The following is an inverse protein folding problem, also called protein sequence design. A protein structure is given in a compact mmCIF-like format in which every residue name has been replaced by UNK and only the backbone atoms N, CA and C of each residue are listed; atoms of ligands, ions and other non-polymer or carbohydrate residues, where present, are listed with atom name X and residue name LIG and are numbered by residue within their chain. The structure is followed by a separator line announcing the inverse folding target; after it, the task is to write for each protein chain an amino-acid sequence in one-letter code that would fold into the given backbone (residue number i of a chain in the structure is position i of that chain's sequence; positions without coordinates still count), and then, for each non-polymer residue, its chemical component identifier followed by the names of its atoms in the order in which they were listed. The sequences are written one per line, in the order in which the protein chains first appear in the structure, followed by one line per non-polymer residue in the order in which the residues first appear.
data_IF_672859998757
#
_entry.id   IF_672859998757
#
_cell.length_a   1.000
_cell.length_b   1.000
_cell.length_c   1.000
_cell.angle_alpha   90.00
_cell.angle_beta   90.00
_cell.angle_gamma   90.00
#
_symmetry.space_group_name_H-M   'P 1'
#
loop_
_entity.id
_entity.type
_entity.pdbx_description
1 polymer ?
#
# COMPACT_ATOMS: atom_id res chain seq x y z
N UNK A 1 -4.92 42.34 34.98
CA UNK A 1 -5.43 43.90 34.93
C UNK A 1 -5.76 43.90 33.19
N UNK A 2 -7.22 44.30 32.91
CA UNK A 2 -7.95 44.63 31.78
C UNK A 2 -7.52 44.18 30.85
N UNK A 3 -8.86 43.53 30.30
CA UNK A 3 -10.21 44.48 29.50
C UNK A 3 -9.60 44.21 27.71
N UNK A 4 -10.66 43.33 27.07
CA UNK A 4 -12.01 43.51 26.80
C UNK A 4 -12.29 44.56 25.73
N UNK A 5 -13.79 44.03 24.80
CA UNK A 5 -14.31 45.18 24.01
C UNK A 5 -14.02 45.01 22.59
N UNK A 6 -14.64 44.19 22.02
CA UNK A 6 -16.35 44.57 22.02
C UNK A 6 -17.55 43.69 21.82
N UNK A 7 -18.48 44.49 22.72
CA UNK A 7 -20.01 43.89 22.37
C UNK A 7 -20.78 45.28 21.50
N UNK A 8 -22.18 45.12 21.11
CA UNK A 8 -23.45 45.50 21.08
C UNK A 8 -23.92 45.27 20.07
N UNK A 9 -25.10 44.97 19.18
CA UNK A 9 -26.52 45.10 19.73
C UNK A 9 -27.50 45.11 18.68
N UNK A 10 -28.87 44.27 18.12
CA UNK A 10 -29.25 44.42 19.16
C UNK A 10 -31.20 44.03 18.47
N UNK A 11 -31.83 42.71 18.66
CA UNK A 11 -32.89 42.73 19.31
C UNK A 11 -34.28 43.27 18.26
N UNK A 12 -35.00 42.28 17.68
CA UNK A 12 -36.52 42.15 18.21
C UNK A 12 -37.25 40.90 17.19
N UNK A 13 -37.90 39.86 17.18
CA UNK A 13 -39.24 39.89 17.93
C UNK A 13 -40.59 40.10 17.09
N UNK A 14 -41.06 38.88 17.08
CA UNK A 14 -42.42 38.41 16.69
C UNK A 14 -42.64 36.88 16.24
N UNK A 15 -43.02 35.80 16.12
CA UNK A 15 -44.30 35.50 17.17
C UNK A 15 -45.56 35.48 16.50
N UNK A 16 -46.45 34.87 16.11
CA UNK A 16 -47.54 33.60 15.70
C UNK A 16 -47.26 32.49 14.85
N UNK A 17 -47.31 31.15 14.86
CA UNK A 17 -48.39 30.77 16.09
C UNK A 17 -49.37 30.07 14.73
N UNK A 18 -49.85 28.79 15.03
CA UNK A 18 -50.53 28.01 14.82
C UNK A 18 -50.76 26.52 14.86
N UNK A 19 -51.40 25.55 15.83
CA UNK A 19 -51.88 24.35 15.57
C UNK A 19 -52.85 24.07 14.68
N UNK A 20 -53.30 22.60 14.47
CA UNK A 20 -53.20 21.54 14.73
C UNK A 20 -54.30 20.63 14.11
N UNK A 21 -53.54 19.11 13.94
CA UNK A 21 -54.49 18.12 13.58
C UNK A 21 -55.34 17.47 12.70
N UNK A 22 -54.97 16.07 12.29
CA UNK A 22 -56.36 15.12 11.97
C UNK A 22 -56.03 14.48 10.72
N UNK A 23 -55.74 12.90 11.04
CA UNK A 23 -56.18 11.81 9.86
C UNK A 23 -57.17 11.23 10.30
N UNK A 24 -57.80 10.25 9.56
CA UNK A 24 -57.23 9.33 8.13
C UNK A 24 -58.52 9.03 7.47
N UNK A 25 -58.33 8.17 6.47
CA UNK A 25 -59.30 7.09 6.65
C UNK A 25 -58.80 6.39 4.98
N UNK A 26 -59.54 5.36 4.35
CA UNK A 26 -58.94 3.79 3.56
C UNK A 26 -59.46 3.08 2.69
N UNK A 27 -59.18 3.04 1.23
CA UNK A 27 -59.26 1.64 0.60
C UNK A 27 -59.84 2.64 -0.90
N UNK A 28 -59.39 1.87 -1.85
CA UNK A 28 -59.17 0.24 -2.45
C UNK A 28 -59.54 0.42 -4.17
N UNK A 29 -58.90 -0.64 -4.62
CA UNK A 29 -59.27 -1.33 -5.78
C UNK A 29 -58.89 -0.49 -6.98
N UNK A 30 -57.73 -1.55 -8.61
CA UNK A 30 -57.73 -1.17 -9.79
C UNK A 30 -59.35 -2.08 -9.92
N UNK A 31 -59.41 -2.37 -11.41
CA UNK A 31 -58.23 -2.54 -12.65
C UNK A 31 -58.55 -1.86 -14.01
N UNK A 32 -57.42 -1.70 -14.71
CA UNK A 32 -57.06 -2.13 -16.27
C UNK A 32 -57.37 -1.10 -17.80
N UNK A 33 -56.77 -1.26 -18.56
CA UNK A 33 -56.10 0.33 -19.51
C UNK A 33 -56.95 0.41 -20.88
N UNK A 34 -56.20 1.13 -21.98
CA UNK A 34 -55.17 1.31 -22.55
C UNK A 34 -54.73 2.61 -22.97
N UNK A 35 -53.48 3.11 -23.40
CA UNK A 35 -53.06 3.44 -24.52
C UNK A 35 -51.18 3.80 -24.08
N UNK A 36 -50.49 3.87 -25.31
CA UNK A 36 -48.87 3.66 -25.05
C UNK A 36 -48.38 4.44 -25.44
N UNK A 37 -47.13 5.90 -25.00
CA UNK A 37 -46.37 6.51 -25.53
C UNK A 37 -45.28 6.10 -24.28
N UNK A 38 -43.82 6.01 -25.13
CA UNK A 38 -42.53 5.82 -24.98
C UNK A 38 -42.13 6.64 -23.67
N UNK A 39 -41.97 6.68 -22.27
CA UNK A 39 -41.33 7.02 -21.61
C UNK A 39 -39.61 6.88 -21.36
N UNK A 40 -38.94 7.35 -22.12
CA UNK A 40 -37.63 7.24 -21.82
C UNK A 40 -37.28 7.21 -20.52
N UNK A 41 -36.17 5.75 -20.02
CA UNK A 41 -35.91 5.69 -19.43
C UNK A 41 -34.44 6.70 -19.22
N UNK A 42 -34.62 7.62 -18.28
CA UNK A 42 -33.37 8.24 -17.63
C UNK A 42 -32.78 8.04 -16.96
N UNK A 43 -31.58 6.42 -18.09
CA UNK A 43 -30.59 5.87 -16.83
C UNK A 43 -29.76 7.14 -16.49
N UNK A 44 -29.92 7.84 -15.46
CA UNK A 44 -28.62 8.71 -15.05
C UNK A 44 -28.60 7.30 -13.85
N UNK A 45 -27.09 6.63 -14.52
CA UNK A 45 -25.92 6.39 -13.86
C UNK A 45 -25.41 7.52 -14.05
N UNK A 46 -25.12 7.75 -12.10
CA UNK A 46 -24.45 8.30 -11.12
C UNK A 46 -23.03 7.76 -11.21
N UNK A 47 -22.05 8.44 -12.56
CA UNK A 47 -20.61 7.69 -12.38
C UNK A 47 -20.07 8.49 -11.47
N UNK A 48 -20.26 8.50 -10.30
CA UNK A 48 -19.21 9.06 -9.22
C UNK A 48 -17.78 8.49 -9.47
N UNK A 49 -16.94 9.02 -10.40
CA UNK A 49 -16.11 9.25 -10.67
C UNK A 49 -15.64 10.26 -9.40
N UNK A 50 -14.76 9.75 -8.40
CA UNK A 50 -14.62 10.35 -6.89
C UNK A 50 -13.32 11.15 -7.71
N UNK A 51 -13.53 12.35 -8.11
CA UNK A 51 -12.66 13.53 -8.45
C UNK A 51 -11.41 13.22 -7.29
N UNK A 52 -10.65 12.84 -7.47
CA UNK A 52 -9.57 12.76 -6.30
C UNK A 52 -9.21 13.80 -6.51
N UNK A 53 -9.53 14.50 -5.25
CA UNK A 53 -9.21 16.17 -4.41
C UNK A 53 -7.44 15.70 -4.22
N UNK A 54 -7.07 16.54 -4.47
CA UNK A 54 -5.22 16.87 -4.19
C UNK A 54 -5.21 17.55 -2.85
N UNK A 55 -5.87 16.81 -1.41
CA UNK A 55 -5.80 17.13 -0.07
C UNK A 55 -4.71 17.12 -0.06
N UNK A 56 -3.72 16.65 0.05
CA UNK A 56 -2.46 17.25 0.51
C UNK A 56 -1.34 17.93 -0.58
N UNK A 57 -1.63 18.23 -1.69
CA UNK A 57 -1.40 19.69 -2.61
C UNK A 57 -0.18 18.94 -3.04
N UNK A 58 0.19 17.55 -3.53
CA UNK A 58 0.89 16.82 -4.68
C UNK A 58 1.04 17.37 -6.04
N UNK A 59 -0.16 17.53 -6.74
CA UNK A 59 -0.41 17.98 -7.54
C UNK A 59 0.20 19.35 -7.58
N UNK A 60 0.28 20.16 -6.45
CA UNK A 60 0.64 21.62 -6.95
C UNK A 60 2.16 21.45 -7.06
N UNK A 61 2.86 20.70 -6.85
CA UNK A 61 4.61 20.24 -6.93
C UNK A 61 4.15 20.03 -8.88
N UNK A 62 2.90 20.01 -9.61
CA UNK A 62 3.45 19.16 -10.95
C UNK A 62 3.14 21.09 -11.66
N UNK A 63 2.07 21.57 -10.89
CA UNK A 63 1.41 22.47 -11.46
C UNK A 63 2.70 23.87 -12.29
N UNK A 64 3.20 23.89 -12.49
CA UNK A 64 4.51 24.85 -13.37
C UNK A 64 4.49 24.32 -14.62
N UNK A 65 4.45 23.17 -15.51
CA UNK A 65 4.65 22.29 -16.30
C UNK A 65 3.86 22.43 -17.63
N UNK A 66 3.92 22.10 -18.50
CA UNK A 66 3.18 22.78 -20.00
C UNK A 66 2.52 21.65 -20.38
N UNK A 67 2.05 21.72 -21.46
CA UNK A 67 1.16 20.40 -22.67
C UNK A 67 1.61 18.98 -22.52
N UNK A 68 0.60 18.14 -21.74
CA UNK A 68 1.59 16.92 -21.45
C UNK A 68 1.46 16.09 -23.12
N UNK A 69 2.01 16.08 -23.65
CA UNK A 69 2.48 15.14 -25.18
C UNK A 69 3.47 14.56 -24.79
N UNK A 70 3.44 13.02 -24.79
CA UNK A 70 4.73 11.90 -25.03
C UNK A 70 5.21 12.23 -26.17
N UNK A 71 4.53 12.20 -27.34
CA UNK A 71 5.16 12.14 -28.24
C UNK A 71 6.71 13.63 -28.84
N UNK A 72 6.71 14.43 -27.92
CA UNK A 72 7.44 15.45 -27.77
C UNK A 72 8.57 15.33 -27.07
N UNK A 73 9.98 15.47 -27.55
CA UNK A 73 11.26 15.61 -26.80
C UNK A 73 11.00 16.31 -25.40
N UNK A 74 10.89 17.29 -25.76
CA UNK A 74 10.66 18.53 -25.00
C UNK A 74 9.54 18.35 -23.72
N UNK A 75 9.07 17.15 -24.05
CA UNK A 75 7.64 17.50 -22.80
C UNK A 75 7.91 15.14 -22.17
N UNK A 76 8.91 14.99 -22.40
CA UNK A 76 9.38 13.76 -21.74
C UNK A 76 9.46 13.65 -20.78
N UNK A 77 10.27 14.57 -19.43
CA UNK A 77 10.04 14.71 -18.29
C UNK A 77 9.01 15.16 -17.82
N UNK A 78 8.10 16.17 -17.87
CA UNK A 78 6.76 16.87 -17.69
C UNK A 78 5.90 15.06 -17.64
N UNK A 79 5.68 14.37 -18.67
CA UNK A 79 5.36 13.37 -18.64
C UNK A 79 5.71 12.61 -17.83
N UNK A 80 6.96 12.10 -17.48
CA UNK A 80 7.39 10.95 -16.64
C UNK A 80 6.68 11.62 -15.49
N UNK A 81 7.19 12.76 -15.08
CA UNK A 81 7.18 13.27 -13.54
C UNK A 81 5.51 13.32 -13.15
N UNK A 82 4.75 14.19 -14.15
CA UNK A 82 3.09 13.91 -14.01
C UNK A 82 2.83 11.94 -13.62
N UNK A 83 2.87 11.87 -14.84
CA UNK A 83 2.45 9.60 -14.61
C UNK A 83 3.02 9.38 -12.97
N UNK A 84 4.58 9.74 -12.22
CA UNK A 84 4.34 9.29 -11.42
C UNK A 84 3.83 9.62 -9.93
N UNK A 85 3.67 11.30 -10.14
CA UNK A 85 3.28 11.85 -9.52
C UNK A 85 1.65 11.47 -9.05
N UNK A 86 0.70 10.91 -10.13
CA UNK A 86 -0.80 10.62 -10.02
C UNK A 86 -0.23 9.05 -9.62
N UNK A 87 0.93 8.54 -9.88
CA UNK A 87 0.29 6.87 -9.26
C UNK A 87 0.99 7.13 -7.58
N UNK A 88 1.66 8.05 -7.65
CA UNK A 88 2.28 8.03 -6.19
C UNK A 88 0.93 8.31 -5.00
N UNK A 89 -0.09 9.47 -5.71
CA UNK A 89 -1.05 9.94 -5.36
C UNK A 89 -1.53 8.97 -4.93
N UNK A 90 -1.80 7.66 -5.52
CA UNK A 90 -2.81 6.63 -5.93
C UNK A 90 -2.21 5.47 -4.79
N UNK A 91 -0.61 5.13 -4.56
CA UNK A 91 -0.37 4.14 -4.18
C UNK A 91 0.48 4.56 -3.11
N UNK A 92 0.93 5.65 -2.74
CA UNK A 92 2.01 5.80 -1.57
C UNK A 92 0.51 6.32 0.04
N UNK A 93 1.13 5.71 0.89
CA UNK A 93 0.49 6.23 2.20
C UNK A 93 0.62 7.84 3.01
N UNK A 94 1.98 7.92 2.22
CA UNK A 94 2.32 9.67 2.39
C UNK A 94 3.23 9.95 1.22
N UNK A 95 2.58 10.59 0.44
CA UNK A 95 2.70 10.76 -1.07
C UNK A 95 3.65 12.25 -0.59
N UNK A 96 3.38 12.89 0.03
CA UNK A 96 4.14 14.50 0.30
C UNK A 96 5.32 14.31 0.96
N UNK A 97 5.60 13.37 1.98
CA UNK A 97 6.88 13.16 2.21
C UNK A 97 8.11 12.77 1.28
N UNK A 98 7.43 12.38 0.20
CA UNK A 98 8.74 11.52 -0.79
C UNK A 98 8.33 12.35 -2.06
N UNK A 99 7.34 12.80 -2.74
CA UNK A 99 6.78 13.85 -3.90
C UNK A 99 8.57 14.86 -4.39
N UNK A 100 9.11 15.69 -3.50
CA UNK A 100 10.31 16.53 -3.49
C UNK A 100 11.69 15.11 -4.24
N UNK A 101 11.51 14.28 -3.44
CA UNK A 101 13.20 13.80 -3.68
C UNK A 101 12.63 12.77 -4.72
N UNK A 102 11.73 12.16 -5.38
CA UNK A 102 10.99 11.38 -6.32
C UNK A 102 11.12 12.16 -7.32
N UNK A 103 11.05 13.31 -7.26
CA UNK A 103 11.21 14.67 -8.55
C UNK A 103 12.65 14.79 -8.96
N UNK A 104 13.68 14.88 -8.18
CA UNK A 104 14.95 15.21 -8.20
C UNK A 104 15.74 14.33 -8.22
N UNK A 105 15.06 13.10 -8.35
CA UNK A 105 15.65 11.36 -8.54
C UNK A 105 15.14 11.08 -9.74
N UNK A 106 13.94 11.46 -10.60
CA UNK A 106 13.73 11.26 -11.79
C UNK A 106 14.04 12.48 -12.90
N UNK A 107 14.14 13.65 -12.45
CA UNK A 107 14.98 15.23 -13.18
C UNK A 107 16.79 14.63 -13.43
N UNK A 108 17.34 13.78 -11.86
CA UNK A 108 18.09 13.32 -12.84
C UNK A 108 19.00 12.63 -13.57
N UNK A 109 18.06 11.25 -13.50
CA UNK A 109 17.60 10.07 -14.39
C UNK A 109 17.67 10.57 -15.62
N UNK A 110 16.40 11.91 -15.96
CA UNK A 110 16.61 11.99 -17.54
C UNK A 110 17.35 12.47 -18.05
N UNK A 111 18.51 13.12 -17.30
CA UNK A 111 19.34 13.95 -17.43
C UNK A 111 20.75 13.05 -17.49
N UNK A 112 20.68 11.79 -16.97
CA UNK A 112 22.04 11.10 -17.23
C UNK A 112 22.00 10.48 -18.27
N UNK A 113 21.04 9.71 -19.14
CA UNK A 113 21.43 9.22 -20.46
C UNK A 113 20.05 8.50 -21.00
N UNK A 114 19.94 8.97 -22.24
CA UNK A 114 18.86 8.58 -23.05
C UNK A 114 18.40 6.98 -22.37
N UNK A 115 19.39 6.05 -22.32
CA UNK A 115 18.64 4.72 -21.66
C UNK A 115 18.00 4.78 -20.03
N UNK A 116 18.32 5.85 -19.53
CA UNK A 116 17.63 5.62 -18.12
C UNK A 116 16.21 6.55 -18.84
N UNK A 117 16.41 7.60 -19.48
CA UNK A 117 15.35 8.17 -19.85
C UNK A 117 13.98 6.97 -20.19
N UNK A 118 14.64 6.59 -21.22
CA UNK A 118 14.00 5.87 -21.86
C UNK A 118 12.75 4.46 -21.15
N UNK A 119 13.79 4.09 -20.05
CA UNK A 119 13.07 3.25 -18.82
C UNK A 119 12.29 4.14 -18.08
N UNK A 120 12.56 5.06 -17.97
CA UNK A 120 11.43 5.62 -16.95
C UNK A 120 10.46 6.02 -17.46
N UNK A 121 10.22 6.58 -18.91
CA UNK A 121 9.28 6.63 -19.63
C UNK A 121 8.34 5.50 -20.08
N UNK A 122 9.27 4.27 -20.04
CA UNK A 122 8.31 3.27 -20.09
C UNK A 122 7.72 3.08 -18.81
N UNK A 123 8.51 2.55 -17.68
CA UNK A 123 7.89 2.76 -16.73
C UNK A 123 6.71 3.67 -16.08
N UNK A 124 6.57 5.12 -16.40
CA UNK A 124 5.40 6.44 -16.54
C UNK A 124 4.76 5.64 -17.28
N UNK A 125 4.67 5.08 -18.72
CA UNK A 125 3.23 5.03 -19.31
C UNK A 125 2.96 3.84 -18.76
N UNK A 126 3.19 2.54 -18.56
CA UNK A 126 2.63 1.23 -18.40
C UNK A 126 2.29 1.86 -16.40
N UNK A 127 2.38 2.78 -15.80
CA UNK A 127 1.96 3.45 -14.64
C UNK A 127 0.61 3.93 -15.15
N UNK A 128 0.47 4.96 -16.02
CA UNK A 128 -0.61 5.83 -16.78
C UNK A 128 -1.16 4.81 -17.16
N UNK A 129 -1.12 3.44 -18.48
CA UNK A 129 -2.18 3.28 -18.56
C UNK A 129 -3.10 1.51 -17.67
N UNK A 130 -2.41 1.50 -15.90
CA UNK A 130 -2.57 0.59 -15.19
C UNK A 130 -3.43 1.85 -14.34
N UNK A 131 -2.77 2.56 -13.95
CA UNK A 131 -4.16 4.21 -12.90
C UNK A 131 -5.28 4.11 -13.97
N UNK A 132 -5.39 4.35 -15.56
CA UNK A 132 -6.36 4.66 -16.25
C UNK A 132 -7.53 3.36 -16.32
N UNK A 133 -6.46 2.19 -16.96
CA UNK A 133 -7.44 0.67 -16.60
C UNK A 133 -7.27 0.10 -15.39
N UNK A 134 -7.73 0.22 -13.87
CA UNK A 134 -7.07 -0.83 -12.89
C UNK A 134 -7.89 -2.11 -13.24
N UNK A 135 -8.46 -2.35 -14.03
CA UNK A 135 -9.83 -3.60 -14.09
C UNK A 135 -9.27 -4.51 -15.17
N UNK A 136 -8.39 -3.63 -16.32
CA UNK A 136 -7.81 -4.93 -17.10
C UNK A 136 -7.18 -5.77 -16.96
N UNK A 137 -6.60 -6.72 -17.73
CA UNK A 137 -5.88 -7.45 -17.34
C UNK A 137 -4.28 -7.32 -18.01
N UNK A 138 -2.91 -7.93 -17.13
CA UNK A 138 -1.83 -7.65 -17.24
C UNK A 138 -1.57 -8.03 -18.78
N UNK A 139 -1.60 -8.66 -18.73
CA UNK A 139 -1.71 -9.80 -20.55
C UNK A 139 -2.15 -8.39 -21.42
N UNK A 140 -3.07 -7.52 -21.33
CA UNK A 140 -3.57 -6.89 -22.45
C UNK A 140 -3.01 -5.36 -22.59
N UNK A 141 -1.50 -5.07 -21.59
CA UNK A 141 -0.89 -4.17 -21.41
C UNK A 141 0.68 -4.53 -22.19
N UNK A 142 0.72 -4.25 -23.99
CA UNK A 142 1.96 -4.96 -24.52
C UNK A 142 3.48 -3.69 -23.97
N UNK A 143 3.05 -3.00 -23.26
CA UNK A 143 4.05 -1.73 -22.72
C UNK A 143 4.71 -2.74 -21.50
N UNK A 144 3.59 -3.44 -20.98
CA UNK A 144 4.12 -4.23 -19.80
C UNK A 144 5.44 -5.37 -20.15
N UNK A 145 4.80 -5.95 -21.23
CA UNK A 145 5.79 -6.96 -21.35
C UNK A 145 6.90 -6.69 -22.31
N UNK A 146 7.30 -5.68 -23.00
CA UNK A 146 8.35 -4.78 -23.33
C UNK A 146 9.19 -4.55 -22.34
N UNK A 147 8.40 -3.45 -20.86
CA UNK A 147 9.32 -3.41 -20.03
C UNK A 147 9.97 -4.59 -19.34
N UNK A 148 8.98 -5.94 -19.40
CA UNK A 148 9.76 -6.64 -18.72
C UNK A 148 10.96 -7.58 -19.10
N UNK A 149 10.78 -7.52 -20.41
CA UNK A 149 11.88 -8.01 -21.57
C UNK A 149 13.29 -7.09 -21.19
N UNK A 150 13.15 -5.82 -21.40
CA UNK A 150 14.19 -4.90 -21.21
C UNK A 150 15.11 -5.02 -19.78
N UNK A 151 14.15 -5.03 -18.57
CA UNK A 151 14.24 -5.20 -17.28
C UNK A 151 15.35 -6.72 -16.90
N UNK A 152 14.91 -7.55 -17.65
CA UNK A 152 15.18 -8.84 -17.62
C UNK A 152 16.80 -8.94 -18.27
N UNK A 153 16.46 -8.37 -19.41
CA UNK A 153 18.35 -8.12 -20.71
C UNK A 153 19.13 -7.54 -20.08
N UNK A 154 18.58 -6.41 -19.36
CA UNK A 154 19.87 -5.43 -18.18
C UNK A 154 19.65 -6.28 -16.96
N UNK A 155 19.10 -7.29 -16.27
CA UNK A 155 19.76 -7.74 -14.82
C UNK A 155 20.57 -8.97 -15.66
N UNK A 156 20.33 -9.62 -16.37
CA UNK A 156 21.44 -10.46 -16.91
C UNK A 156 22.50 -9.89 -17.48
N UNK A 157 22.77 -8.59 -17.77
CA UNK A 157 23.88 -7.94 -17.93
C UNK A 157 24.95 -7.81 -17.07
N UNK A 158 23.81 -6.71 -15.96
CA UNK A 158 24.41 -6.52 -14.65
C UNK A 158 24.96 -7.59 -13.98
N UNK A 159 23.92 -8.96 -14.07
CA UNK A 159 24.94 -9.63 -12.97
C UNK A 159 25.95 -10.12 -13.61
N UNK A 160 25.94 -10.63 -14.93
CA UNK A 160 27.79 -10.57 -15.43
C UNK A 160 28.51 -9.36 -15.35
N UNK A 161 28.38 -8.49 -15.22
CA UNK A 161 29.36 -7.49 -15.21
C UNK A 161 29.50 -7.19 -13.49
N UNK A 162 28.82 -7.86 -12.84
CA UNK A 162 29.33 -7.57 -11.04
C UNK A 162 30.37 -8.82 -11.04
N UNK A 163 30.30 -9.87 -12.00
CA UNK A 163 30.79 -10.94 -11.70
C UNK A 163 32.57 -10.88 -11.78
N UNK A 164 32.38 -10.03 -12.95
CA UNK A 164 33.81 -9.65 -13.99
C UNK A 164 34.46 -9.03 -13.32
N UNK A 165 33.62 -7.75 -13.26
CA UNK A 165 33.77 -6.01 -12.37
C UNK A 165 33.12 -5.17 -11.57
N UNK A 166 32.99 -6.03 -10.34
CA UNK A 166 32.11 -5.80 -9.35
C UNK A 166 32.15 -3.74 -9.28
N UNK A 167 33.01 -3.64 -9.17
CA UNK A 167 33.25 -1.89 -8.93
C UNK A 167 32.31 -1.12 -10.04
N UNK A 168 32.25 -1.52 -11.20
CA UNK A 168 32.19 -0.82 -12.53
C UNK A 168 30.37 -1.00 -12.23
N UNK A 169 30.23 -2.32 -12.30
CA UNK A 169 28.52 -2.22 -12.47
C UNK A 169 28.33 -2.31 -10.73
N UNK A 170 28.66 -1.43 -9.95
CA UNK A 170 27.54 -1.72 -8.52
C UNK A 170 26.21 -0.61 -8.80
N UNK A 171 26.53 0.34 -9.64
CA UNK A 171 25.74 1.51 -9.80
C UNK A 171 24.35 0.65 -10.79
N UNK A 172 25.17 0.22 -11.24
CA UNK A 172 24.11 -0.51 -12.63
C UNK A 172 23.38 -1.46 -11.90
N UNK A 173 23.28 -2.34 -11.15
CA UNK A 173 23.18 -3.15 -9.98
C UNK A 173 21.80 -2.29 -9.07
N UNK A 174 22.19 -1.45 -8.36
CA UNK A 174 21.78 -0.55 -7.74
C UNK A 174 20.35 0.02 -8.44
N UNK A 175 20.45 0.78 -9.64
CA UNK A 175 19.53 0.69 -11.00
C UNK A 175 18.63 -0.18 -11.16
N UNK A 176 19.26 -1.40 -11.62
CA UNK A 176 18.39 -2.28 -11.75
C UNK A 176 17.26 -2.94 -10.41
N UNK A 177 18.33 -2.90 -9.44
CA UNK A 177 17.03 -3.40 -8.32
C UNK A 177 15.68 -2.07 -7.84
N UNK A 178 16.10 -0.76 -8.27
CA UNK A 178 15.46 0.09 -8.23
C UNK A 178 14.24 0.18 -9.67
N UNK A 179 14.46 -0.42 -10.71
CA UNK A 179 13.60 -0.56 -11.43
C UNK A 179 12.28 -1.40 -11.62
N UNK A 180 12.91 -2.59 -11.14
CA UNK A 180 12.51 -4.48 -10.26
C UNK A 180 11.64 -3.28 -9.48
N UNK A 181 11.99 -2.86 -8.50
CA UNK A 181 11.34 -2.12 -7.38
C UNK A 181 10.06 -1.43 -7.72
N UNK A 182 10.79 -0.60 -8.79
CA UNK A 182 9.11 0.20 -9.70
C UNK A 182 8.45 -0.25 -9.94
N UNK A 183 8.86 -1.68 -10.87
CA UNK A 183 7.77 -2.20 -12.13
C UNK A 183 6.84 -3.15 -10.47
N UNK A 184 7.38 -3.80 -9.89
CA UNK A 184 6.44 -4.64 -8.91
C UNK A 184 5.46 -3.52 -8.30
N UNK A 185 6.07 -2.51 -7.79
CA UNK A 185 5.48 -1.60 -7.14
C UNK A 185 4.64 -0.51 -7.44
N UNK A 186 4.66 -0.16 -9.26
CA UNK A 186 3.83 0.83 -9.70
C UNK A 186 2.83 -0.30 -10.16
N UNK A 187 2.84 -1.53 -10.21
CA UNK A 187 1.54 -2.09 -10.37
C UNK A 187 1.03 -3.39 -9.87
N UNK A 188 0.69 -2.99 -8.31
CA UNK A 188 0.40 -3.92 -7.48
C UNK A 188 -1.06 -4.45 -7.55
N UNK A 189 -1.66 -3.45 -7.55
CA UNK A 189 -3.25 -3.74 -8.20
C UNK A 189 -3.60 -4.23 -9.19
N UNK A 190 -2.26 -4.42 -9.78
CA UNK A 190 -2.48 -4.90 -11.43
C UNK A 190 -1.43 -5.76 -11.84
N UNK A 191 -0.44 -6.40 -10.75
CA UNK A 191 0.30 -7.50 -10.95
C UNK A 191 -0.23 -8.69 -9.99
N UNK A 192 -0.23 -10.20 -10.46
CA UNK A 192 -0.69 -11.18 -9.64
C UNK A 192 1.01 -11.22 -8.72
N UNK A 193 0.43 -12.22 -7.76
CA UNK A 193 1.74 -12.32 -6.59
C UNK A 193 2.72 -13.04 -7.15
N UNK A 194 2.53 -14.50 -8.17
CA UNK A 194 3.35 -14.85 -8.86
C UNK A 194 3.92 -14.26 -9.89
N UNK A 195 3.84 -13.12 -10.58
CA UNK A 195 4.72 -12.01 -11.18
C UNK A 195 5.85 -11.42 -10.14
N UNK A 196 5.40 -11.02 -9.09
CA UNK A 196 6.03 -10.63 -8.37
C UNK A 196 7.20 -11.47 -7.54
N UNK A 197 6.64 -12.43 -7.10
CA UNK A 197 7.67 -13.45 -6.54
C UNK A 197 8.65 -13.88 -8.04
N UNK A 198 8.42 -14.10 -8.89
CA UNK A 198 9.51 -14.19 -10.24
C UNK A 198 10.06 -13.05 -9.84
N UNK A 199 9.89 -11.78 -10.01
CA UNK A 199 10.57 -10.59 -10.06
C UNK A 199 11.81 -10.48 -8.81
N UNK A 200 11.33 -10.90 -7.58
CA UNK A 200 11.91 -10.94 -6.54
C UNK A 200 13.27 -12.17 -6.84
N UNK A 201 12.85 -13.54 -7.29
CA UNK A 201 13.41 -14.45 -7.71
C UNK A 201 15.20 -13.92 -8.59
N UNK A 202 14.35 -12.87 -9.55
CA UNK A 202 14.90 -13.16 -10.98
C UNK A 202 16.65 -11.42 -9.93
N UNK A 203 15.62 -10.76 -9.13
CA UNK A 203 17.51 -9.50 -8.57
C UNK A 203 17.83 -10.42 -7.40
N UNK A 204 17.45 -11.14 -6.31
CA UNK A 204 17.91 -11.83 -5.13
C UNK A 204 19.58 -12.09 -5.86
N UNK A 205 19.87 -12.84 -6.22
CA UNK A 205 21.40 -12.73 -7.22
C UNK A 205 21.88 -11.47 -6.86
N UNK A 206 21.34 -10.58 -7.73
CA UNK A 206 22.24 -9.39 -7.62
C UNK A 206 22.16 -8.76 -6.26
N UNK A 207 21.04 -8.75 -5.85
CA UNK A 207 21.00 -8.21 -4.48
C UNK A 207 22.25 -9.16 -3.68
N UNK A 208 22.50 -9.87 -3.68
CA UNK A 208 23.62 -10.75 -2.96
C UNK A 208 25.09 -10.49 -3.07
N UNK A 209 24.95 -10.08 -4.55
CA UNK A 209 26.66 -9.88 -5.04
C UNK A 209 26.86 -8.12 -4.83
N UNK A 210 25.50 -7.65 -5.14
CA UNK A 210 26.40 -6.14 -4.00
C UNK A 210 26.26 -6.16 -2.72
N UNK A 211 25.58 -7.08 -2.15
CA UNK A 211 25.74 -7.06 -0.48
C UNK A 211 27.22 -8.19 -0.05
N UNK A 212 27.19 -8.80 -0.43
CA UNK A 212 27.96 -9.99 -0.30
C UNK A 212 29.31 -9.59 0.62
N UNK A 213 29.38 -9.45 1.77
CA UNK A 213 30.40 -9.58 2.50
C UNK A 213 30.86 -10.84 2.76
N UNK A 214 30.15 -12.18 2.66
CA UNK A 214 30.46 -13.31 2.44
C UNK A 214 29.14 -14.43 1.84
N UNK A 215 29.64 -15.00 1.58
CA UNK A 215 27.89 -15.95 0.91
C UNK A 215 27.72 -16.80 1.94
N UNK A 216 26.64 -16.84 2.18
CA UNK A 216 25.35 -17.59 3.81
C UNK A 216 25.76 -16.67 4.70
N UNK A 217 26.13 -15.56 4.95
CA UNK A 217 25.53 -14.41 5.89
C UNK A 217 23.87 -14.06 5.99
N UNK A 218 23.46 -14.07 7.21
CA UNK A 218 22.76 -12.97 7.80
C UNK A 218 22.41 -11.60 7.22
N UNK A 219 21.31 -11.02 6.69
CA UNK A 219 20.79 -9.68 6.82
C UNK A 219 21.07 -9.00 7.70
N UNK A 220 22.04 -7.85 8.55
CA UNK A 220 21.42 -7.41 9.38
C UNK A 220 20.39 -6.09 9.07
N UNK A 221 19.06 -6.42 9.36
CA UNK A 221 17.68 -5.82 8.47
C UNK A 221 17.85 -4.58 8.98
N UNK A 222 17.91 -3.81 10.20
CA UNK A 222 17.81 -2.63 10.58
C UNK A 222 19.06 -2.14 9.79
N UNK A 223 19.94 -2.23 9.44
CA UNK A 223 21.14 -1.90 8.80
C UNK A 223 20.79 -1.68 7.69
N UNK A 224 20.16 -2.40 6.89
CA UNK A 224 19.64 -1.92 5.29
C UNK A 224 18.49 -1.32 5.51
N UNK A 225 17.52 -1.60 6.50
CA UNK A 225 16.09 -0.64 5.91
C UNK A 225 16.24 0.95 6.52
N UNK A 226 17.61 1.30 6.68
CA UNK A 226 17.76 2.55 6.90
C UNK A 226 18.86 2.93 6.48
N UNK A 227 19.18 1.98 5.26
CA UNK A 227 20.32 2.34 4.02
C UNK A 227 20.21 3.58 3.59
N UNK A 228 21.27 4.30 3.09
CA UNK A 228 20.77 5.31 2.36
C UNK A 228 20.23 5.20 0.78
N UNK A 229 21.25 4.22 0.58
CA UNK A 229 20.34 3.40 -1.20
C UNK A 229 19.39 2.94 -0.98
N UNK A 230 17.98 3.39 -1.36
CA UNK A 230 16.84 3.00 -1.73
C UNK A 230 16.37 1.69 -2.59
N UNK A 231 17.27 1.01 -3.16
CA UNK A 231 17.34 -0.25 -3.84
C UNK A 231 17.57 -1.42 -2.75
N UNK A 232 18.05 -1.02 -1.60
CA UNK A 232 18.60 -1.87 -0.82
C UNK A 232 18.29 -2.06 -0.10
N UNK A 233 17.10 -1.09 0.36
CA UNK A 233 16.34 -0.95 1.75
C UNK A 233 14.85 -1.82 1.06
N UNK A 234 14.62 -1.38 0.32
CA UNK A 234 13.15 -1.61 -0.47
C UNK A 234 13.18 -3.55 -1.03
N UNK A 235 14.37 -4.08 -1.09
CA UNK A 235 14.90 -5.22 -1.51
C UNK A 235 14.31 -6.52 -0.22
N UNK A 236 14.49 -6.23 1.05
CA UNK A 236 14.25 -7.42 2.02
C UNK A 236 12.77 -6.90 2.66
N UNK A 237 11.77 -5.49 2.49
CA UNK A 237 10.79 -5.68 2.46
C UNK A 237 9.83 -6.26 1.93
N UNK A 238 10.26 -5.95 0.15
CA UNK A 238 9.39 -7.09 -0.74
C UNK A 238 9.61 -8.35 -0.50
N UNK A 239 10.50 -8.64 0.22
CA UNK A 239 11.20 -10.87 0.53
C UNK A 239 10.35 -10.79 1.86
N UNK A 240 10.01 -10.03 2.94
CA UNK A 240 9.39 -10.20 3.97
C UNK A 240 7.97 -9.93 3.42
N UNK A 241 7.14 -9.09 3.02
CA UNK A 241 5.58 -8.98 2.87
C UNK A 241 5.52 -10.18 1.68
N UNK A 242 6.23 -10.50 0.48
CA UNK A 242 5.93 -11.31 -0.19
C UNK A 242 5.58 -13.23 0.38
N UNK A 243 6.60 -13.18 1.37
CA UNK A 243 7.26 -14.06 1.93
C UNK A 243 5.75 -14.56 3.26
N UNK A 244 5.11 -13.62 3.71
CA UNK A 244 3.79 -13.47 4.89
C UNK A 244 2.82 -13.84 3.73
N UNK A 245 2.85 -13.13 2.32
CA UNK A 245 1.29 -12.83 1.42
C UNK A 245 1.21 -14.35 0.64
N UNK A 246 2.51 -15.08 0.82
CA UNK A 246 2.39 -16.58 0.32
C UNK A 246 2.61 -17.75 1.12
N UNK A 247 2.59 -17.22 2.18
CA UNK A 247 3.52 -18.35 2.98
C UNK A 247 4.76 -18.91 3.21
N UNK A 248 5.46 -18.89 2.05
CA UNK A 248 6.69 -19.16 1.84
C UNK A 248 7.51 -18.46 2.46
N UNK A 249 9.00 -19.45 2.64
CA UNK A 249 10.48 -19.23 3.01
C UNK A 249 10.41 -17.62 2.26
N UNK A 250 11.45 -16.52 3.45
CA UNK A 250 11.71 -15.57 2.43
C UNK A 250 13.39 -16.08 1.96
N UNK A 251 13.02 -15.42 0.89
CA UNK A 251 14.86 -15.82 0.11
C UNK A 251 16.14 -15.42 0.80
N UNK A 252 15.91 -14.34 1.54
CA UNK A 252 17.08 -14.56 2.61
C UNK A 252 16.73 -14.44 3.68
N UNK A 253 18.09 -14.69 4.92
CA UNK A 253 17.79 -15.10 6.24
C UNK A 253 18.19 -13.53 6.60
N UNK A 254 17.37 -12.97 7.98
CA UNK A 254 17.76 -11.64 8.18
C UNK A 254 18.37 -12.08 9.94
N UNK A 255 19.58 -10.74 10.31
CA UNK A 255 19.62 -11.11 11.81
C UNK A 255 19.11 -9.69 12.22
N UNK A 256 17.66 -9.85 13.25
CA UNK A 256 17.41 -8.51 13.71
C UNK A 256 18.16 -8.38 15.22
N UNK A 257 18.23 -7.27 15.35
CA UNK A 257 18.57 -6.87 16.94
C UNK A 257 17.46 -5.73 17.48
N UNK A 258 16.32 -6.67 18.52
CA UNK A 258 15.70 -5.95 19.41
C UNK A 258 15.71 -4.70 20.02
N UNK A 259 16.98 -3.97 19.53
CA UNK A 259 17.52 -2.70 20.49
C UNK A 259 16.85 -2.11 19.63
N UNK A 260 16.32 -1.01 20.68
CA UNK A 260 15.48 0.63 20.77
C UNK A 260 16.46 1.71 19.38
N UNK A 261 15.47 1.23 18.35
CA UNK A 261 16.41 1.92 17.29
C UNK A 261 15.59 3.40 17.37
N UNK A 262 16.47 4.47 17.86
CA UNK A 262 15.64 5.54 17.91
C UNK A 262 14.48 6.04 16.87
N UNK A 263 13.60 7.19 17.47
CA UNK A 263 12.42 7.24 17.38
C UNK A 263 12.29 8.43 15.59
N UNK A 264 13.63 8.88 15.86
CA UNK A 264 14.07 9.58 14.75
C UNK A 264 14.68 8.90 13.44
N UNK A 265 14.98 7.62 13.41
CA UNK A 265 15.37 7.05 12.38
C UNK A 265 13.98 5.57 11.68
N UNK A 266 13.34 5.62 12.24
CA UNK A 266 11.70 5.07 11.25
C UNK A 266 11.43 6.68 10.35
N UNK A 267 11.78 7.32 10.94
CA UNK A 267 11.09 8.77 9.59
C UNK A 267 11.62 8.56 8.30
N UNK A 268 12.56 7.66 8.26
CA UNK A 268 13.16 7.43 6.69
C UNK A 268 13.27 5.59 6.10
N UNK A 269 12.14 5.34 7.17
CA UNK A 269 12.00 3.60 6.52
C UNK A 269 11.02 3.46 5.43
N UNK A 270 10.39 2.64 5.66
CA UNK A 270 9.03 2.39 4.40
C UNK A 270 7.52 2.25 4.69
N UNK A 271 7.62 2.91 6.48
CA UNK A 271 5.98 3.10 6.29
C UNK A 271 5.29 4.19 5.30
N UNK A 272 6.01 5.52 4.54
CA UNK A 272 4.88 6.44 3.86
C UNK A 272 4.98 5.76 2.55
N UNK A 273 5.33 4.32 2.64
CA UNK A 273 4.52 3.68 1.61
C UNK A 273 3.17 2.47 1.67
N UNK A 274 3.49 1.68 2.55
CA UNK A 274 2.28 1.11 2.63
C UNK A 274 1.64 1.53 4.32
N UNK A 275 2.05 2.11 4.71
CA UNK A 275 1.34 2.02 6.43
C UNK A 275 1.65 1.16 7.11
N UNK A 276 2.79 0.49 6.92
CA UNK A 276 3.49 -0.54 7.57
C UNK A 276 4.45 0.10 8.42
N UNK A 277 4.61 0.17 9.90
CA UNK A 277 5.71 0.30 10.73
C UNK A 277 7.09 -0.43 10.27
N UNK A 278 7.92 0.29 10.17
CA UNK A 278 9.31 -0.47 10.20
C UNK A 278 9.94 -1.33 11.54
N UNK A 279 9.19 -1.34 12.19
CA UNK A 279 9.32 -2.18 14.09
C UNK A 279 8.39 -3.19 13.64
N UNK A 280 6.98 -2.89 12.68
CA UNK A 280 5.83 -4.29 12.61
C UNK A 280 6.97 -4.92 11.55
N UNK A 281 7.92 -4.39 10.75
CA UNK A 281 8.32 -5.30 9.74
C UNK A 281 9.31 -5.79 9.87
N UNK A 282 10.37 -5.52 10.65
CA UNK A 282 11.01 -6.56 11.54
C UNK A 282 10.74 -7.62 12.37
N UNK A 283 9.73 -7.39 13.24
CA UNK A 283 8.65 -8.24 13.72
C UNK A 283 8.38 -9.16 12.53
N UNK A 284 8.17 -9.11 11.91
CA UNK A 284 7.60 -9.93 10.42
C UNK A 284 8.58 -10.59 10.21
N UNK A 285 9.98 -10.34 9.94
CA UNK A 285 11.12 -10.72 9.78
C UNK A 285 11.62 -11.92 10.90
N UNK A 286 11.21 -11.32 11.74
CA UNK A 286 11.85 -12.22 13.20
C UNK A 286 10.35 -14.02 13.32
N UNK A 287 9.36 -13.16 13.19
CA UNK A 287 8.55 -14.06 13.18
C UNK A 287 8.53 -15.39 12.02
N UNK A 288 8.68 -14.31 10.92
CA UNK A 288 8.31 -15.56 9.63
C UNK A 288 9.81 -16.42 9.85
N UNK A 289 11.34 -16.25 10.20
CA UNK A 289 12.09 -17.47 10.90
C UNK A 289 11.81 -18.11 11.55
N UNK A 290 11.05 -17.80 12.67
CA UNK A 290 11.03 -18.48 13.77
C UNK A 290 10.21 -19.60 13.34
N UNK A 291 9.27 -19.37 12.13
CA UNK A 291 7.71 -19.99 12.03
C UNK A 291 8.50 -21.05 10.75
N UNK A 292 9.31 -20.49 10.03
CA UNK A 292 10.59 -21.59 9.11
C UNK A 292 11.73 -22.27 9.05
N UNK A 293 11.85 -22.12 10.42
CA UNK A 293 12.67 -23.13 11.15
C UNK A 293 12.60 -24.29 12.01
N UNK A 294 11.25 -24.01 11.73
CA UNK A 294 10.14 -25.40 12.23
C UNK A 294 10.06 -25.70 13.94
N UNK A 295 10.45 -24.74 14.64
CA UNK A 295 10.58 -24.42 15.94
C UNK A 295 9.25 -25.47 16.84
N UNK A 296 9.45 -26.74 17.00
CA UNK A 296 8.07 -27.28 17.36
C UNK A 296 8.10 -26.83 18.86
N UNK A 297 6.93 -25.96 19.09
CA UNK A 297 6.96 -25.13 20.54
C UNK A 297 7.76 -23.73 20.54
N UNK A 298 7.07 -22.88 19.95
CA UNK A 298 8.07 -21.39 20.41
C UNK A 298 8.29 -21.17 21.70
N UNK A 299 9.07 -20.87 22.29
CA UNK A 299 9.49 -20.68 23.76
C UNK A 299 8.35 -19.67 24.36
N UNK A 300 7.45 -19.75 24.96
CA UNK A 300 6.63 -18.74 25.73
C UNK A 300 7.42 -17.63 26.14
N UNK A 301 8.27 -17.53 26.53
CA UNK A 301 9.07 -16.10 26.71
C UNK A 301 9.51 -15.16 25.13
N UNK A 302 9.24 -16.28 24.32
CA UNK A 302 9.86 -15.27 23.24
C UNK A 302 8.55 -14.56 22.55
N UNK A 303 7.32 -15.61 23.35
CA UNK A 303 5.79 -15.28 22.07
C UNK A 303 5.54 -14.03 23.15
N UNK A 304 5.97 -14.21 24.37
CA UNK A 304 5.52 -12.81 25.48
C UNK A 304 6.46 -11.57 24.78
N UNK A 305 7.32 -11.80 24.67
CA UNK A 305 8.48 -10.65 24.13
C UNK A 305 7.92 -9.89 22.96
N UNK A 306 7.69 -10.77 21.92
CA UNK A 306 6.99 -10.62 20.35
C UNK A 306 5.33 -9.49 21.15
N UNK A 307 4.64 -10.37 21.91
CA UNK A 307 3.30 -9.84 22.06
C UNK A 307 3.42 -8.18 23.03
N UNK A 308 4.82 -8.07 24.08
CA UNK A 308 4.56 -6.86 24.98
C UNK A 308 5.51 -5.52 23.95
N UNK A 309 5.96 -6.21 22.46
CA UNK A 309 6.38 -5.03 21.65
C UNK A 309 5.41 -4.69 20.84
N UNK A 310 4.21 -5.47 20.66
CA UNK A 310 2.79 -5.14 19.69
C UNK A 310 2.23 -4.12 20.60
N UNK A 311 1.95 -4.61 21.81
CA UNK A 311 1.59 -3.60 23.00
C UNK A 311 2.46 -2.60 23.16
N UNK A 312 3.23 -2.08 23.30
CA UNK A 312 4.20 -1.09 23.40
C UNK A 312 4.12 -0.30 21.97
N UNK A 313 3.52 -0.33 20.93
CA UNK A 313 3.84 -0.05 19.77
C UNK A 313 2.68 1.26 19.61
N UNK A 314 3.86 2.43 19.72
CA UNK A 314 3.14 4.19 19.60
C UNK A 314 2.89 4.39 18.17
N UNK A 315 1.65 4.52 17.18
CA UNK A 315 1.80 4.38 16.27
C UNK A 315 2.54 6.14 15.77
N UNK A 316 3.69 6.55 14.81
CA UNK A 316 4.70 7.74 14.34
C UNK A 316 3.79 7.92 13.21
N UNK A 317 2.87 9.10 13.07
CA UNK A 317 2.13 9.90 11.74
C UNK A 317 2.98 10.82 11.27
N UNK A 318 3.28 11.08 9.99
CA UNK A 318 3.26 12.39 9.43
C UNK A 318 2.20 12.66 9.60
N UNK A 319 1.78 14.54 10.35
CA UNK A 319 0.75 15.21 10.23
C UNK A 319 0.32 15.62 9.16
N UNK A 320 -0.89 15.04 8.42
CA UNK A 320 -1.61 15.38 7.45
C UNK A 320 -2.23 17.10 7.85
N UNK A 321 -2.20 17.67 6.78
CA UNK A 321 -3.43 19.15 6.88
C UNK A 321 -4.87 18.82 6.79
N UNK A 322 -5.12 17.78 6.13
CA UNK A 322 -6.39 17.15 6.22
C UNK A 322 -6.71 15.96 7.48
N UNK A 323 -7.34 16.39 8.13
CA UNK A 323 -8.23 15.72 9.73
C UNK A 323 -8.33 14.21 9.30
N UNK A 324 -9.29 14.25 8.34
CA UNK A 324 -9.81 12.92 8.04
C UNK A 324 -8.49 11.72 7.32
N UNK A 325 -7.63 12.44 6.98
CA UNK A 325 -5.99 11.41 6.03
C UNK A 325 -6.19 11.27 7.26
N UNK A 326 -5.54 12.31 8.50
CA UNK A 326 -4.83 11.81 9.71
C UNK A 326 -5.44 10.88 10.50
N UNK A 327 -6.74 10.54 10.28
CA UNK A 327 -7.27 9.46 11.15
C UNK A 327 -7.23 8.06 10.57
N UNK A 328 -7.64 8.54 8.83
CA UNK A 328 -7.62 7.50 8.71
C UNK A 328 -6.12 6.41 8.36
N UNK A 329 -5.43 7.27 8.51
CA UNK A 329 -3.69 6.78 8.45
C UNK A 329 -3.69 5.97 10.29
N UNK A 330 -4.04 6.49 10.91
CA UNK A 330 -3.62 6.12 12.64
C UNK A 330 -4.96 4.74 12.49
N UNK A 331 -5.98 4.37 11.74
CA UNK A 331 -6.72 3.13 11.42
C UNK A 331 -5.71 2.43 11.04
N UNK A 332 -4.99 2.56 9.86
CA UNK A 332 -4.36 1.73 8.90
C UNK A 332 -3.16 1.44 10.08
N UNK A 333 -2.57 1.83 10.65
CA UNK A 333 -1.63 1.90 11.71
C UNK A 333 -2.14 0.30 12.57
N UNK A 334 -3.39 0.84 13.20
CA UNK A 334 -4.09 0.18 14.03
C UNK A 334 -4.72 -1.16 13.98
N UNK A 335 -5.20 -0.99 12.47
CA UNK A 335 -5.42 -2.29 11.90
C UNK A 335 -4.21 -3.40 11.60
N UNK A 336 -2.49 -2.43 11.35
CA UNK A 336 -1.70 -3.49 10.95
C UNK A 336 -1.28 -4.22 12.60
N UNK A 337 -1.45 -3.19 13.74
CA UNK A 337 -1.29 -3.67 14.91
C UNK A 337 -2.27 -5.07 15.45
N UNK A 338 -3.57 -5.01 15.23
CA UNK A 338 -4.36 -5.84 15.10
C UNK A 338 -3.92 -7.36 14.23
N UNK A 339 -3.47 -6.87 13.35
CA UNK A 339 -2.71 -7.98 11.99
C UNK A 339 -1.46 -8.71 12.67
N UNK A 340 -0.89 -7.93 13.46
CA UNK A 340 0.22 -8.40 14.19
C UNK A 340 0.15 -9.55 15.34
N UNK A 341 -1.16 -9.03 15.90
CA UNK A 341 -1.51 -10.10 17.12
C UNK A 341 -2.41 -11.49 16.16
N UNK A 342 -2.64 -11.09 15.28
CA UNK A 342 -3.74 -12.46 14.77
C UNK A 342 -2.20 -13.03 14.29
N UNK A 343 -1.33 -12.59 13.71
CA UNK A 343 -0.18 -13.74 12.79
C UNK A 343 0.54 -14.16 14.02
N UNK A 344 0.69 -13.27 14.89
CA UNK A 344 1.44 -14.12 16.60
C UNK A 344 0.93 -14.80 17.13
N UNK A 345 -0.24 -15.03 17.14
CA UNK A 345 -1.55 -16.06 17.79
C UNK A 345 -1.62 -17.45 16.53
N UNK A 346 -1.85 -17.01 15.29
CA UNK A 346 -2.16 -17.81 14.16
C UNK A 346 -0.87 -18.31 13.58
N UNK A 347 -0.63 -17.61 12.80
CA UNK A 347 0.89 -18.11 11.77
C UNK A 347 1.86 -18.83 13.30
N UNK A 348 2.26 -18.32 13.66
CA UNK A 348 3.45 -17.98 14.60
C UNK A 348 2.99 -19.21 16.05
N UNK A 349 2.06 -19.24 16.11
CA UNK A 349 1.75 -19.88 17.36
C UNK A 349 0.91 -20.84 17.17
N UNK A 350 0.29 -21.38 16.59
CA UNK A 350 -0.31 -22.15 15.36
C UNK A 350 -2.02 -22.37 16.35
N UNK A 351 -2.34 -21.21 17.06
CA UNK A 351 -3.45 -21.11 17.50
C UNK A 351 -4.77 -21.15 16.45
N UNK A 352 -5.84 -21.59 16.39
CA UNK A 352 -7.13 -21.56 15.39
C UNK A 352 -7.51 -20.10 16.18
N UNK A 353 -8.74 -20.14 14.61
CA UNK A 353 -9.41 -19.00 14.33
C UNK A 353 -10.32 -18.27 15.37
N UNK A 354 -10.72 -19.49 16.01
CA UNK A 354 -11.72 -19.78 17.88
C UNK A 354 -10.88 -19.20 18.85
N UNK A 355 -9.49 -19.11 18.69
CA UNK A 355 -8.86 -18.54 20.40
C UNK A 355 -9.36 -16.85 20.68
N UNK A 356 -9.36 -16.88 21.87
CA UNK A 356 -10.29 -15.86 22.74
C UNK A 356 -9.43 -14.51 21.94
N UNK A 357 -8.16 -14.42 21.91
CA UNK A 357 -6.64 -13.70 21.80
C UNK A 357 -7.17 -12.68 20.47
N UNK A 358 -6.93 -14.35 19.43
CA UNK A 358 -7.57 -14.48 17.73
C UNK A 358 -8.61 -13.01 17.73
N UNK A 359 -9.86 -13.74 18.62
CA UNK A 359 -11.05 -13.30 18.41
C UNK A 359 -11.21 -11.87 18.69
N UNK A 360 -10.48 -11.70 19.40
CA UNK A 360 -10.43 -10.18 20.39
C UNK A 360 -9.47 -9.25 19.33
N UNK A 361 -8.75 -9.67 18.85
CA UNK A 361 -7.58 -9.00 17.49
C UNK A 361 -8.78 -8.95 16.44
N UNK A 362 -9.33 -9.92 16.25
CA UNK A 362 -10.38 -10.06 14.35
C UNK A 362 -11.17 -8.51 15.15
N UNK A 363 -12.02 -8.86 16.59
CA UNK A 363 -12.90 -7.76 16.87
C UNK A 363 -12.47 -6.09 16.84
N UNK A 364 -11.39 -6.11 17.06
CA UNK A 364 -10.93 -4.54 17.38
C UNK A 364 -10.29 -4.32 16.11
N UNK A 365 -9.84 -5.31 14.94
CA UNK A 365 -9.70 -4.74 13.72
C UNK A 365 -10.77 -4.22 12.89
N UNK A 366 -12.17 -5.30 12.71
CA UNK A 366 -13.39 -4.88 12.23
C UNK A 366 -13.86 -3.46 13.15
N UNK A 367 -13.69 -3.66 14.15
CA UNK A 367 -14.51 -2.35 15.19
C UNK A 367 -13.62 -0.81 14.37
N UNK A 368 -11.97 -1.05 14.26
CA UNK A 368 -11.70 0.17 13.78
C UNK A 368 -12.01 0.27 12.86
N UNK A 369 -11.30 -0.45 11.47
CA UNK A 369 -12.18 -0.17 10.44
C UNK A 369 -13.22 0.15 10.01
N UNK A 370 -14.75 -0.07 10.66
CA UNK A 370 -15.61 0.53 10.81
C UNK A 370 -16.57 1.99 11.00
N UNK A 371 -15.04 2.13 11.53
CA UNK A 371 -15.18 3.96 11.68
C UNK A 371 -14.68 5.09 10.75
N UNK A 372 -14.22 4.36 10.14
CA UNK A 372 -13.51 4.99 8.50
C UNK A 372 -14.39 4.76 7.79
N UNK A 373 -14.91 6.00 6.91
CA UNK A 373 -15.23 5.88 5.97
C UNK A 373 -14.67 5.05 4.50
N UNK A 374 -15.32 3.80 3.82
CA UNK A 374 -14.62 3.51 2.92
C UNK A 374 -13.92 4.60 2.07
N UNK A 375 -12.72 3.79 1.24
CA UNK A 375 -12.20 4.68 0.19
C UNK A 375 -10.68 4.08 0.42
N UNK A 376 -10.05 5.20 -0.31
CA UNK A 376 -8.61 4.90 -0.79
C UNK A 376 -7.61 4.35 0.28
N UNK A 377 -7.64 5.31 1.49
CA UNK A 377 -7.36 5.17 2.55
C UNK A 377 -8.80 4.85 3.54
N UNK A 378 -8.40 3.77 4.27
CA UNK A 378 -7.63 3.12 4.23
C UNK A 378 -7.23 1.68 3.27
N UNK A 379 -8.52 1.49 2.60
CA UNK A 379 -8.52 0.23 1.71
C UNK A 379 -6.99 -0.19 1.14
N UNK A 380 -6.67 0.54 0.32
CA UNK A 380 -5.68 0.42 -0.24
C UNK A 380 -4.00 -0.36 -0.03
N UNK A 381 -4.61 0.00 1.68
CA UNK A 381 -2.95 0.00 2.46
C UNK A 381 -3.34 -1.13 3.33
N UNK A 382 -4.47 -1.91 3.13
CA UNK A 382 -5.33 -2.81 4.33
C UNK A 382 -5.57 -4.02 3.42
N UNK A 383 -4.62 -3.77 1.75
CA UNK A 383 -4.79 -5.42 1.39
C UNK A 383 -4.39 -6.56 2.00
N UNK A 384 -2.93 -6.61 2.98
CA UNK A 384 -2.31 -7.71 3.52
C UNK A 384 -3.19 -8.18 4.78
N UNK A 385 -3.37 -6.91 5.63
CA UNK A 385 -3.83 -7.20 7.19
C UNK A 385 -5.54 -7.93 6.66
N UNK A 386 -6.38 -7.02 5.59
CA UNK A 386 -7.80 -7.98 5.43
C UNK A 386 -7.62 -9.17 4.81
N UNK A 387 -6.46 -9.48 4.08
CA UNK A 387 -6.23 -10.73 3.60
C UNK A 387 -6.13 -12.01 4.73
N UNK A 388 -5.09 -11.75 6.20
CA UNK A 388 -5.46 -12.73 7.22
C UNK A 388 -6.31 -12.58 7.77
N UNK A 389 -7.01 -11.18 8.26
CA UNK A 389 -8.33 -11.28 9.32
C UNK A 389 -9.56 -11.98 8.46
N UNK A 390 -9.44 -11.48 7.19
CA UNK A 390 -10.47 -12.33 6.52
C UNK A 390 -10.34 -14.34 6.89
N UNK A 391 -8.93 -14.55 6.91
CA UNK A 391 -9.09 -16.09 7.22
C UNK A 391 -9.47 -15.96 8.81
N UNK A 392 -8.84 -15.24 9.89
CA UNK A 392 -9.53 -15.59 10.96
C UNK A 392 -10.55 -15.31 11.02
N UNK A 393 -11.37 -14.47 10.60
CA UNK A 393 -12.71 -14.26 10.14
C UNK A 393 -13.78 -15.55 10.18
N UNK A 394 -14.42 -15.93 11.65
CA UNK A 394 -15.20 -17.13 11.51
C UNK A 394 -16.53 -16.34 11.30
N UNK A 395 -17.21 -15.17 11.38
CA UNK A 395 -18.20 -15.08 11.40
C UNK A 395 -18.60 -14.30 9.43
N UNK A 396 -19.75 -14.85 9.18
CA UNK A 396 -20.48 -14.41 7.82
C UNK A 396 -20.41 -12.87 7.65
N UNK A 397 -20.72 -12.16 8.65
CA UNK A 397 -20.75 -10.41 8.36
C UNK A 397 -19.24 -9.76 8.84
N UNK A 398 -18.49 -11.21 9.63
CA UNK A 398 -17.08 -10.48 9.46
C UNK A 398 -16.77 -10.28 8.31
N UNK A 399 -16.91 -11.61 7.69
CA UNK A 399 -16.51 -11.98 5.91
C UNK A 399 -16.70 -10.98 5.28
N UNK A 400 -18.23 -10.32 5.09
CA UNK A 400 -18.70 -9.44 4.42
C UNK A 400 -18.24 -8.22 4.50
N UNK A 401 -18.08 -7.64 5.54
CA UNK A 401 -17.11 -6.42 5.45
C UNK A 401 -16.10 -6.16 4.99
N UNK A 402 -15.23 -7.52 5.57
CA UNK A 402 -13.65 -7.35 4.71
C UNK A 402 -13.95 -7.45 3.16
N UNK A 403 -15.28 -8.22 2.55
CA UNK A 403 -15.24 -8.27 1.17
C UNK A 403 -15.95 -7.13 0.50
N UNK A 404 -16.96 -6.72 1.37
CA UNK A 404 -17.32 -5.44 0.92
C UNK A 404 -16.28 -3.92 0.94
N UNK A 405 -15.39 -3.68 1.88
CA UNK A 405 -14.12 -3.35 1.39
C UNK A 405 -13.24 -3.72 0.16
N UNK A 406 -13.33 -4.92 -0.09
CA UNK A 406 -12.29 -5.35 -1.31
C UNK A 406 -13.04 -4.63 -2.45
N UNK A 407 -14.90 -3.88 -2.84
CA UNK A 407 -14.98 -4.11 -3.61
C UNK A 407 -15.37 -2.27 -4.11
N UNK A 408 -14.62 -0.97 -4.26
CA UNK A 408 -14.99 -0.57 -4.62
C UNK A 408 -13.27 -0.55 -5.84
N UNK A 409 -13.15 -1.21 -6.67
CA UNK A 409 -12.28 -1.36 -7.26
C UNK A 409 -11.29 -2.85 -7.32
N UNK A 410 -11.82 -4.02 -6.96
CA UNK A 410 -11.70 -5.08 -6.95
C UNK A 410 -9.96 -5.33 -7.49
N UNK A 411 -9.14 -5.82 -6.28
CA UNK A 411 -7.85 -6.59 -6.27
C UNK A 411 -7.55 -7.76 -7.10
N UNK A 412 -7.00 -7.94 -7.95
CA UNK A 412 -6.63 -9.35 -8.76
C UNK A 412 -7.12 -10.57 -8.28
N UNK A 413 -7.57 -11.61 -9.35
CA UNK A 413 -8.37 -12.80 -8.99
C UNK A 413 -7.28 -13.29 -8.09
N UNK A 414 -5.59 -13.14 -7.85
CA UNK A 414 -4.96 -13.79 -7.51
C UNK A 414 -4.99 -13.93 -5.62
N UNK A 415 -5.98 -13.32 -5.29
CA UNK A 415 -6.46 -13.26 -3.41
C UNK A 415 -7.22 -13.81 -3.41
N UNK A 416 -7.97 -14.44 -4.41
CA UNK A 416 -8.23 -16.07 -3.99
C UNK A 416 -7.86 -17.28 -3.51
N UNK A 417 -6.39 -17.35 -3.91
CA UNK A 417 -6.01 -18.08 -3.65
C UNK A 417 -4.77 -17.89 -2.41
N UNK A 418 -5.07 -17.12 -1.60
CA UNK A 418 -4.40 -17.21 -0.79
C UNK A 418 -4.94 -18.07 0.36
N UNK A 419 -6.31 -18.23 0.45
CA UNK A 419 -7.48 -19.43 1.19
C UNK A 419 -6.70 -20.11 0.86
N UNK A 420 -6.38 -20.96 -0.29
CA UNK A 420 -5.87 -22.52 -0.11
C UNK A 420 -4.09 -22.88 -0.11
N UNK A 421 -3.49 -22.10 0.20
CA UNK A 421 -2.10 -22.09 0.64
C UNK A 421 -1.84 -21.94 2.22
N UNK A 422 -3.29 -21.88 2.76
CA UNK A 422 -2.76 -20.99 4.02
C UNK A 422 -4.09 -22.04 5.08
N UNK A 423 -4.38 -22.87 4.71
CA UNK A 423 -5.04 -23.94 5.20
C UNK A 423 -4.65 -25.24 4.54
#
# INVERSE_FOLDING_TARGET
MRQALFSAGQRNSGALGYDSHVSPQTEGNTPVPPNAEPQKQSNAVENSEEEQEDTEGVMKLISRILTLDRDVSSNSLPYILASYLNGMMRTLFEPMARAPMVRDVLARRCAASDDLRDTAMLLATVSDCVNRNPRASLGSFPTLTLLEHRLCDQIALVKSGLQSQPEKYQDNAFMALCHIYEMVMTVPLSTSIEFQVKMLNRIAPIYKLVHADTPGTFIHLESRIFYPNRALRQTPAMDILLSLSTCRPMIFQYITTTYELDRGVYRDGLQWRNGLPDKFLIMLAEMNMLRHDYVPNIDPNVLETLEAQITEFEPVLIRSPDPYLHIARQVVQECWRQFMYIYLYMGLHGANSRDVRVKKALKRFIKVMDQVKPGRTPDAFLVIPMSLAGIAAYKERDRDIIRQEKAPGQICPGSANLVGYIM
#
